data_IF_096486625279
#
_entry.id   IF_096486625279
#
_cell.length_a   1.000
_cell.length_b   1.000
_cell.length_c   1.000
_cell.angle_alpha   90.00
_cell.angle_beta   90.00
_cell.angle_gamma   90.00
#
_symmetry.space_group_name_H-M   'P 1'
#
loop_
_entity.id
_entity.type
_entity.pdbx_description
1 polymer ?
#
# COMPACT_ATOMS: atom_id res chain seq x y z
N UNK A 1 27.38 29.04 -67.47
CA UNK A 1 28.85 29.46 -67.38
C UNK A 1 29.28 28.88 -66.19
N UNK A 2 30.52 28.32 -66.63
CA UNK A 2 31.93 28.15 -66.43
C UNK A 2 31.96 27.81 -64.63
N UNK A 3 32.62 26.10 -64.53
CA UNK A 3 33.80 25.80 -64.34
C UNK A 3 34.20 25.80 -63.52
N UNK A 4 35.49 25.11 -62.50
CA UNK A 4 35.60 24.09 -62.38
C UNK A 4 36.61 23.79 -61.23
N UNK A 5 36.69 22.88 -60.81
CA UNK A 5 37.54 21.49 -61.09
C UNK A 5 39.05 21.61 -60.27
N UNK A 6 38.98 20.34 -60.27
CA UNK A 6 40.54 19.50 -59.47
C UNK A 6 40.65 19.37 -58.08
N UNK A 7 40.82 17.87 -57.80
CA UNK A 7 41.71 16.99 -57.71
C UNK A 7 43.16 17.33 -57.32
N UNK A 8 43.50 16.09 -56.04
CA UNK A 8 44.48 15.16 -56.34
C UNK A 8 44.88 14.74 -54.73
N UNK A 9 44.82 13.61 -54.32
CA UNK A 9 45.97 12.66 -54.59
C UNK A 9 47.14 12.16 -52.94
N UNK A 10 46.19 11.12 -52.59
CA UNK A 10 47.12 10.17 -52.22
C UNK A 10 48.52 10.29 -51.57
N UNK A 11 48.98 9.48 -50.33
CA UNK A 11 50.05 9.43 -49.77
C UNK A 11 49.95 7.79 -49.38
N UNK A 12 49.88 7.18 -49.03
CA UNK A 12 50.58 5.89 -48.87
C UNK A 12 51.93 5.78 -47.80
N UNK A 13 52.28 5.77 -46.56
CA UNK A 13 53.14 4.74 -46.28
C UNK A 13 53.33 3.45 -45.45
N UNK A 14 53.61 3.00 -45.46
CA UNK A 14 53.74 1.62 -44.52
C UNK A 14 55.12 1.70 -44.10
N UNK A 15 55.23 1.40 -42.68
CA UNK A 15 56.24 0.17 -42.58
C UNK A 15 56.60 0.66 -40.72
N UNK A 16 56.25 -0.27 -39.80
CA UNK A 16 56.98 -1.27 -38.86
C UNK A 16 56.63 -1.65 -37.60
N UNK A 17 56.99 -2.94 -38.00
CA UNK A 17 57.04 -4.11 -36.73
C UNK A 17 58.00 -4.00 -35.67
N UNK A 18 57.24 -3.89 -34.36
CA UNK A 18 58.14 -4.36 -33.55
C UNK A 18 57.52 -4.16 -31.77
N UNK A 19 56.86 -4.85 -31.20
CA UNK A 19 57.16 -5.84 -30.48
C UNK A 19 57.23 -5.78 -29.05
N UNK A 20 56.07 -6.46 -27.89
CA UNK A 20 56.44 -6.95 -27.11
C UNK A 20 55.75 -5.88 -25.66
N UNK A 21 54.79 -6.79 -24.81
CA UNK A 21 55.11 -7.28 -23.48
C UNK A 21 54.42 -5.99 -22.74
N UNK A 22 52.69 -6.20 -22.52
CA UNK A 22 52.29 -5.41 -21.75
C UNK A 22 50.87 -5.76 -20.74
N UNK A 23 51.26 -6.33 -19.92
CA UNK A 23 49.99 -6.60 -18.76
C UNK A 23 48.93 -6.02 -19.27
N UNK A 24 47.72 -7.01 -19.80
CA UNK A 24 46.09 -7.18 -19.62
C UNK A 24 46.23 -6.33 -18.16
N UNK A 25 45.72 -4.75 -18.40
CA UNK A 25 44.21 -4.07 -17.94
C UNK A 25 43.27 -4.57 -18.00
N UNK A 26 43.05 -5.39 -17.35
CA UNK A 26 41.25 -6.03 -17.09
C UNK A 26 41.03 -4.29 -16.67
N UNK A 27 40.15 -3.87 -17.64
CA UNK A 27 39.01 -2.80 -17.84
C UNK A 27 37.68 -3.68 -17.50
N UNK A 28 37.61 -3.60 -15.98
CA UNK A 28 36.43 -3.52 -15.16
C UNK A 28 35.69 -2.27 -15.58
N UNK A 29 35.07 -3.03 -16.92
CA UNK A 29 34.19 -2.01 -17.55
C UNK A 29 32.84 -1.99 -16.33
N UNK A 30 32.70 -0.95 -15.01
CA UNK A 30 32.32 -0.48 -14.42
C UNK A 30 30.47 -0.50 -15.24
N UNK A 31 29.99 -1.45 -15.57
CA UNK A 31 29.04 -1.40 -16.14
C UNK A 31 27.71 -0.81 -14.79
N UNK A 32 27.51 0.33 -15.80
CA UNK A 32 26.28 1.25 -15.72
C UNK A 32 25.29 0.08 -15.21
N UNK A 33 24.59 0.11 -14.03
CA UNK A 33 23.91 -1.18 -13.22
C UNK A 33 22.60 -0.79 -14.15
N UNK A 34 22.00 -1.79 -14.63
CA UNK A 34 20.45 -1.56 -15.76
C UNK A 34 19.97 -1.23 -14.39
N UNK A 35 18.69 -0.36 -14.88
CA UNK A 35 17.71 0.44 -14.07
C UNK A 35 16.95 -0.40 -13.93
N UNK A 36 16.40 0.15 -12.45
CA UNK A 36 15.53 -1.06 -12.07
C UNK A 36 14.05 -0.64 -12.57
N UNK A 37 13.14 -1.47 -13.17
CA UNK A 37 12.10 -0.81 -13.43
C UNK A 37 11.18 -1.15 -12.26
N UNK A 38 10.24 -0.41 -11.58
CA UNK A 38 9.28 -0.13 -10.97
C UNK A 38 7.85 -0.08 -11.40
N UNK A 39 7.03 -1.47 -11.65
CA UNK A 39 5.89 -1.18 -11.92
C UNK A 39 4.97 -1.12 -10.79
N UNK A 40 4.28 0.58 -10.60
CA UNK A 40 3.59 0.47 -9.85
C UNK A 40 1.76 0.75 -10.31
N UNK A 41 0.85 0.23 -9.64
CA UNK A 41 -0.32 -0.14 -9.73
C UNK A 41 -1.07 0.76 -8.55
N UNK A 42 -2.30 1.32 -9.19
CA UNK A 42 -2.88 2.43 -7.82
C UNK A 42 -4.35 3.00 -8.47
N UNK A 43 -5.06 2.99 -7.69
CA UNK A 43 -6.43 3.80 -8.11
C UNK A 43 -6.27 5.55 -8.05
N UNK A 44 -5.84 5.92 -9.14
CA UNK A 44 -5.71 7.51 -9.04
C UNK A 44 -7.06 8.30 -9.01
N UNK A 45 -7.67 7.47 -10.27
CA UNK A 45 -9.04 8.21 -10.10
C UNK A 45 -10.15 7.27 -9.21
N UNK A 46 -11.39 7.70 -9.07
CA UNK A 46 -12.70 6.71 -8.89
C UNK A 46 -12.39 6.82 -7.36
N UNK A 47 -13.41 6.30 -7.12
CA UNK A 47 -13.78 6.14 -5.25
C UNK A 47 -12.52 5.79 -4.17
N UNK A 48 -11.79 5.33 -4.31
CA UNK A 48 -10.39 4.90 -3.94
C UNK A 48 -9.35 5.90 -4.13
N UNK A 49 -9.64 7.26 -5.14
CA UNK A 49 -8.83 7.92 -5.69
C UNK A 49 -7.60 8.79 -3.76
N UNK A 50 -8.15 9.08 -3.04
CA UNK A 50 -7.18 9.83 -2.10
C UNK A 50 -6.17 8.47 -1.65
N UNK A 51 -6.60 7.34 -1.54
CA UNK A 51 -5.45 6.50 -1.47
C UNK A 51 -4.34 6.46 -2.01
N UNK A 52 -5.02 5.97 -3.43
CA UNK A 52 -3.65 5.87 -4.88
C UNK A 52 -3.05 6.63 -4.84
N UNK A 53 -3.99 7.99 -4.60
CA UNK A 53 -2.90 9.08 -4.69
C UNK A 53 -1.44 9.60 -3.50
N UNK A 54 -2.02 9.28 -2.50
CA UNK A 54 -1.58 9.64 -1.47
C UNK A 54 -0.29 8.13 -1.59
N UNK A 55 -0.55 6.71 -1.97
CA UNK A 55 0.16 5.98 -2.33
C UNK A 55 1.44 6.29 -3.11
N UNK A 56 0.94 7.50 -4.40
CA UNK A 56 1.53 7.75 -5.55
C UNK A 56 2.83 8.90 -4.94
N UNK A 57 1.98 9.64 -4.30
CA UNK A 57 3.53 10.64 -3.71
C UNK A 57 4.10 9.89 -2.93
N UNK A 58 4.24 9.03 -2.12
CA UNK A 58 4.79 8.02 -0.75
C UNK A 58 5.77 7.44 -2.17
N UNK A 59 5.60 6.39 -3.50
CA UNK A 59 6.14 6.11 -4.18
C UNK A 59 7.01 6.73 -4.66
N UNK A 60 6.85 8.41 -5.05
CA UNK A 60 7.73 9.27 -5.86
C UNK A 60 8.72 9.78 -5.32
N UNK A 61 8.64 10.42 -3.96
CA UNK A 61 9.23 10.55 -2.60
C UNK A 61 10.30 9.32 -2.96
N UNK A 62 9.92 8.16 -2.09
CA UNK A 62 11.06 7.37 -1.86
C UNK A 62 12.04 7.33 -3.86
N UNK A 63 10.96 6.89 -4.52
CA UNK A 63 12.32 6.44 -5.88
C UNK A 63 12.98 8.10 -6.25
N UNK A 64 12.56 8.95 -5.88
CA UNK A 64 13.32 10.50 -6.14
C UNK A 64 14.62 9.98 -4.95
N UNK A 65 14.57 10.09 -3.95
CA UNK A 65 15.70 10.00 -2.91
C UNK A 65 16.50 8.70 -2.95
N UNK A 66 16.45 7.50 -3.69
CA UNK A 66 16.88 6.61 -3.91
C UNK A 66 17.53 6.61 -5.00
N UNK A 67 17.06 7.14 -6.45
CA UNK A 67 17.99 8.23 -7.69
C UNK A 67 19.02 8.71 -7.07
N UNK A 68 18.71 9.92 -5.90
CA UNK A 68 19.60 11.12 -5.82
C UNK A 68 20.95 10.25 -4.94
N UNK A 69 20.63 9.02 -4.50
CA UNK A 69 21.44 8.20 -3.59
C UNK A 69 22.57 7.80 -4.34
N UNK A 70 22.34 7.64 -5.76
CA UNK A 70 22.65 6.48 -6.96
C UNK A 70 23.19 5.45 -6.77
N UNK A 71 22.68 4.52 -5.53
CA UNK A 71 22.48 3.18 -5.44
C UNK A 71 22.47 2.51 -6.78
N UNK A 72 21.51 2.74 -7.83
CA UNK A 72 21.07 2.38 -8.97
C UNK A 72 20.22 2.92 -9.47
N UNK A 73 19.78 3.69 -10.86
CA UNK A 73 18.41 4.57 -11.19
C UNK A 73 17.10 3.50 -11.14
N UNK A 74 15.92 4.15 -10.67
CA UNK A 74 15.22 3.50 -10.85
C UNK A 74 14.00 4.03 -11.74
N UNK A 75 13.24 3.44 -13.16
CA UNK A 75 12.53 3.63 -13.90
C UNK A 75 11.02 3.56 -13.58
N UNK A 76 10.36 4.30 -12.50
CA UNK A 76 9.15 4.05 -12.15
C UNK A 76 7.82 4.20 -13.71
N UNK A 77 7.30 3.20 -13.10
CA UNK A 77 5.84 3.38 -14.31
C UNK A 77 4.94 3.02 -13.94
N UNK A 78 3.63 4.08 -13.76
CA UNK A 78 2.18 4.68 -13.28
C UNK A 78 1.69 4.21 -13.94
N UNK A 79 0.42 3.14 -13.39
CA UNK A 79 -0.87 3.27 -13.85
C UNK A 79 -1.85 2.89 -13.49
N UNK A 80 -3.03 3.90 -13.67
CA UNK A 80 -4.48 4.28 -12.93
C UNK A 80 -5.32 3.19 -13.25
N UNK A 81 -5.49 2.63 -12.02
CA UNK A 81 -6.38 1.22 -12.59
C UNK A 81 -7.54 1.84 -12.20
N UNK A 82 -8.36 2.36 -11.45
CA UNK A 82 -9.49 3.01 -11.00
C UNK A 82 -10.48 2.61 -10.42
N UNK A 83 -10.21 1.68 -9.87
CA UNK A 83 -10.55 0.26 -8.57
C UNK A 83 -11.42 -0.79 -9.52
N UNK A 84 -10.97 -0.74 -10.78
CA UNK A 84 -11.63 -1.80 -11.73
C UNK A 84 -10.77 -3.11 -11.78
N UNK A 85 -11.07 -4.01 -11.65
CA UNK A 85 -10.33 -5.41 -11.45
C UNK A 85 -9.73 -5.48 -12.89
N UNK A 86 -10.38 -5.72 -14.25
CA UNK A 86 -10.09 -5.77 -15.21
C UNK A 86 -8.60 -4.62 -15.76
N UNK A 87 -9.17 -3.30 -15.34
CA UNK A 87 -7.76 -2.22 -15.41
C UNK A 87 -6.75 -3.10 -14.95
N UNK A 88 -6.53 -3.09 -13.44
CA UNK A 88 -5.76 -3.70 -13.03
C UNK A 88 -4.95 -4.93 -13.58
N UNK A 89 -5.24 -6.21 -14.28
CA UNK A 89 -4.71 -6.90 -14.81
C UNK A 89 -4.47 -6.70 -16.02
N UNK A 90 -4.73 -5.52 -16.73
CA UNK A 90 -4.37 -4.73 -18.16
C UNK A 90 -2.67 -4.26 -17.60
N UNK A 91 -2.89 -3.11 -16.43
CA UNK A 91 -1.84 -2.88 -16.22
C UNK A 91 -0.90 -3.73 -15.63
N UNK A 92 -1.23 -4.82 -15.05
CA UNK A 92 -0.41 -5.84 -14.44
C UNK A 92 0.29 -6.44 -16.03
N UNK A 93 -0.42 -6.89 -16.86
CA UNK A 93 -0.16 -7.24 -18.01
C UNK A 93 1.29 -6.12 -18.61
N UNK A 94 0.62 -5.37 -19.18
CA UNK A 94 1.62 -4.27 -19.75
C UNK A 94 2.84 -3.96 -19.03
N UNK A 95 2.71 -3.80 -17.70
CA UNK A 95 4.25 -3.32 -16.63
C UNK A 95 5.37 -4.79 -16.49
N UNK A 96 4.48 -6.22 -16.80
CA UNK A 96 5.44 -7.27 -17.32
C UNK A 96 5.75 -7.21 -18.78
N UNK A 97 5.13 -6.89 -19.38
CA UNK A 97 5.77 -7.14 -20.58
C UNK A 97 7.22 -5.88 -20.79
N UNK A 98 6.83 -5.05 -20.31
CA UNK A 98 7.20 -3.47 -19.96
C UNK A 98 8.60 -3.52 -19.03
N UNK A 99 9.12 -5.30 -18.28
CA UNK A 99 10.47 -5.94 -17.94
C UNK A 99 10.17 -5.38 -16.56
N UNK A 100 9.19 -4.76 -15.86
CA UNK A 100 8.66 -4.50 -14.80
C UNK A 100 10.13 -5.94 -13.64
N UNK A 101 11.17 -4.96 -12.65
CA UNK A 101 11.79 -5.66 -12.21
C UNK A 101 11.06 -6.56 -10.66
N UNK A 102 9.96 -5.44 -10.45
CA UNK A 102 9.36 -5.83 -9.54
C UNK A 102 7.93 -5.10 -9.62
N UNK A 103 6.78 -4.87 -8.79
CA UNK A 103 5.81 -4.29 -9.00
C UNK A 103 4.91 -4.12 -7.70
N UNK A 104 4.52 -2.88 -7.45
CA UNK A 104 3.98 -2.06 -6.20
C UNK A 104 2.81 -2.56 -6.00
N UNK A 105 1.93 -2.77 -6.08
CA UNK A 105 0.37 -3.14 -6.10
C UNK A 105 0.01 -4.29 -7.09
N UNK A 106 -1.14 -4.61 -7.05
CA UNK A 106 -2.53 -3.54 -7.04
C UNK A 106 -2.85 -2.95 -5.88
N UNK A 107 -3.55 -2.33 -5.55
CA UNK A 107 -3.99 -1.29 -4.63
C UNK A 107 -4.85 -2.21 -3.79
N UNK A 108 -5.85 -2.15 -4.26
CA UNK A 108 -6.96 -2.90 -3.77
C UNK A 108 -7.43 -4.63 -3.37
N UNK A 109 -8.00 -5.10 -2.44
CA UNK A 109 -7.95 -6.54 -2.38
C UNK A 109 -8.56 -7.39 -3.71
N UNK A 110 -10.12 -6.70 -4.37
CA UNK A 110 -10.37 -6.96 -5.55
C UNK A 110 -8.99 -7.13 -6.87
N UNK A 111 -8.65 -6.30 -6.95
CA UNK A 111 -7.40 -6.23 -7.74
C UNK A 111 -6.65 -6.85 -7.71
N UNK A 112 -6.22 -7.68 -6.37
CA UNK A 112 -5.31 -8.18 -6.66
C UNK A 112 -5.65 -9.57 -6.62
N UNK A 113 -6.54 -9.83 -6.06
CA UNK A 113 -7.07 -11.29 -6.44
C UNK A 113 -7.69 -11.49 -8.45
N UNK A 114 -8.00 -10.21 -8.77
CA UNK A 114 -7.66 -10.57 -9.86
C UNK A 114 -6.22 -10.67 -10.56
N UNK A 115 -5.20 -9.60 -10.34
CA UNK A 115 -4.02 -9.63 -11.84
C UNK A 115 -2.88 -10.78 -10.73
N UNK A 116 -3.34 -11.50 -9.13
CA UNK A 116 -2.33 -12.20 -8.65
C UNK A 116 -2.06 -13.40 -9.37
N UNK A 117 -2.86 -13.96 -10.44
CA UNK A 117 -2.48 -15.14 -10.82
C UNK A 117 -2.20 -14.88 -12.01
N UNK A 118 -1.88 -13.62 -12.65
CA UNK A 118 -1.27 -13.19 -13.80
C UNK A 118 0.54 -13.13 -13.30
N UNK A 119 0.67 -12.23 -11.88
CA UNK A 119 1.98 -12.08 -11.52
C UNK A 119 2.23 -13.71 -11.34
N UNK A 120 1.74 -14.00 -10.30
CA UNK A 120 2.32 -15.58 -10.29
C UNK A 120 2.98 -16.42 -11.41
N UNK A 121 2.14 -16.33 -12.72
CA UNK A 121 2.22 -16.71 -13.59
C UNK A 121 3.61 -16.53 -14.28
N UNK A 122 4.04 -15.29 -14.02
CA UNK A 122 5.03 -14.26 -14.86
C UNK A 122 6.25 -14.61 -13.85
N UNK A 123 5.85 -14.97 -12.74
CA UNK A 123 7.03 -14.79 -11.35
C UNK A 123 7.67 -13.92 -11.61
N UNK A 124 7.39 -12.61 -11.35
CA UNK A 124 7.64 -11.40 -11.75
C UNK A 124 6.80 -11.22 -10.14
N UNK A 125 8.46 -10.66 -8.94
CA UNK A 125 7.30 -10.53 -7.03
C UNK A 125 6.97 -8.76 -7.42
N UNK A 126 5.96 -8.97 -6.62
CA UNK A 126 4.88 -7.63 -6.00
C UNK A 126 5.23 -7.69 -5.35
N UNK A 127 5.03 -6.14 -4.35
CA UNK A 127 4.42 -5.93 -3.20
C UNK A 127 3.42 -5.31 -2.72
N UNK A 128 2.32 -6.20 -2.50
CA UNK A 128 1.14 -5.50 -1.84
C UNK A 128 0.86 -4.23 -0.94
N UNK A 129 1.03 -3.09 -1.10
CA UNK A 129 1.46 -2.13 -0.06
C UNK A 129 -0.04 -1.64 0.38
N UNK A 130 -1.52 -1.88 0.16
CA UNK A 130 -2.18 -1.76 1.07
C UNK A 130 -3.98 -2.54 1.02
N UNK A 131 -3.22 -3.80 0.33
CA UNK A 131 -4.35 -5.16 0.19
C UNK A 131 -4.10 -6.00 1.44
N UNK A 132 -5.62 -6.09 1.91
CA UNK A 132 -5.84 -6.23 3.26
C UNK A 132 -6.52 -7.16 3.43
N UNK A 133 -7.57 -7.90 2.34
CA UNK A 133 -8.10 -9.04 2.41
C UNK A 133 -7.32 -10.77 2.62
N UNK A 134 -8.09 -11.17 3.50
CA UNK A 134 -7.27 -12.91 3.22
C UNK A 134 -6.87 -13.36 2.15
N UNK A 135 -6.20 -14.46 2.11
CA UNK A 135 -6.12 -15.52 0.63
C UNK A 135 -5.21 -14.50 -0.39
N UNK A 136 -4.59 -13.54 0.29
CA UNK A 136 -3.94 -12.87 -1.24
C UNK A 136 -2.58 -13.51 -1.39
N UNK A 137 -1.60 -13.42 -0.18
CA UNK A 137 -0.63 -14.04 -0.50
C UNK A 137 -0.44 -15.62 -0.72
N UNK A 138 -1.50 -16.32 -0.38
CA UNK A 138 -1.84 -17.90 -0.86
C UNK A 138 -1.92 -17.71 -2.40
N UNK A 139 -1.95 -17.09 -2.95
CA UNK A 139 -1.85 -17.27 -4.77
C UNK A 139 -0.71 -17.45 -5.23
N UNK A 140 0.20 -17.46 -4.55
CA UNK A 140 1.89 -17.90 -5.00
C UNK A 140 2.71 -17.31 -4.33
N UNK A 141 4.02 -18.18 -4.58
CA UNK A 141 5.25 -17.25 -3.87
C UNK A 141 6.33 -15.95 -4.18
N UNK A 142 5.18 -15.46 -5.50
CA UNK A 142 5.78 -14.33 -6.13
C UNK A 142 5.33 -13.14 -5.18
N UNK A 143 3.92 -13.18 -4.39
CA UNK A 143 3.42 -12.09 -3.86
C UNK A 143 3.44 -12.00 -2.47
N UNK A 144 3.55 -10.73 -2.20
CA UNK A 144 4.44 -10.50 -0.95
C UNK A 144 3.04 -8.99 -0.67
N UNK A 145 3.17 -9.16 0.84
CA UNK A 145 2.27 -7.52 1.20
C UNK A 145 3.26 -6.88 2.52
N UNK A 146 3.24 -5.31 3.00
CA UNK A 146 3.45 -4.78 4.18
C UNK A 146 2.23 -4.18 4.42
N UNK A 147 1.30 -4.45 3.79
CA UNK A 147 0.22 -4.07 4.55
C UNK A 147 -0.16 -5.10 5.20
N UNK A 148 -0.99 -4.63 6.52
CA UNK A 148 -1.19 -5.87 8.28
C UNK A 148 -2.81 -6.23 7.12
N UNK A 149 -2.64 -7.91 7.04
CA UNK A 149 -4.02 -8.29 6.75
C UNK A 149 -4.87 -7.84 7.90
N UNK A 150 -6.61 -7.96 7.53
CA UNK A 150 -7.48 -7.80 8.50
C UNK A 150 -7.78 -8.89 9.91
N UNK A 151 -6.89 -9.90 9.67
CA UNK A 151 -6.92 -11.16 10.09
C UNK A 151 -5.78 -10.93 11.59
N UNK A 152 -5.45 -10.17 11.43
CA UNK A 152 -4.59 -9.67 12.16
C UNK A 152 -4.65 -7.71 12.62
N UNK A 153 -5.03 -7.47 12.18
CA UNK A 153 -5.46 -6.03 12.11
C UNK A 153 -6.79 -5.55 13.26
N UNK A 154 -8.01 -6.52 12.75
CA UNK A 154 -8.80 -6.78 13.77
C UNK A 154 -8.74 -7.13 15.07
N UNK A 155 -8.47 -8.18 15.35
CA UNK A 155 -8.26 -8.68 16.89
C UNK A 155 -7.56 -7.68 18.03
N UNK A 156 -7.21 -7.05 16.93
CA UNK A 156 -5.98 -6.21 17.82
C UNK A 156 -6.93 -4.71 18.10
N UNK A 157 -7.47 -4.30 17.06
CA UNK A 157 -8.44 -3.29 16.80
C UNK A 157 -9.55 -3.38 18.02
N UNK A 158 -10.34 -4.49 17.90
CA UNK A 158 -11.46 -5.29 19.00
C UNK A 158 -10.90 -5.35 20.47
N UNK A 159 -10.07 -5.96 20.79
CA UNK A 159 -9.11 -6.33 21.51
C UNK A 159 -9.23 -5.25 22.90
N UNK A 160 -8.16 -4.25 22.08
CA UNK A 160 -7.97 -2.69 22.43
C UNK A 160 -9.10 -1.75 23.04
N UNK A 161 -9.71 -1.71 21.72
CA UNK A 161 -11.35 -0.90 22.52
C UNK A 161 -12.18 -2.06 22.87
N UNK A 162 -12.17 -2.97 23.26
CA UNK A 162 -13.31 -3.63 24.11
C UNK A 162 -12.97 -3.50 25.74
N UNK A 163 -11.27 -3.32 25.91
CA UNK A 163 -10.65 -3.33 27.24
C UNK A 163 -11.29 -1.81 27.48
N UNK A 164 -11.05 -0.70 26.65
CA UNK A 164 -11.19 0.64 26.76
C UNK A 164 -13.06 1.22 26.90
N UNK A 165 -13.36 0.73 26.55
CA UNK A 165 -14.93 0.94 25.81
C UNK A 165 -16.02 -0.04 26.70
N UNK A 166 -15.64 -0.82 27.23
CA UNK A 166 -16.73 -2.09 27.86
C UNK A 166 -17.93 -2.47 27.14
N UNK A 167 -17.31 -2.28 25.54
CA UNK A 167 -19.10 -2.44 25.28
C UNK A 167 -19.71 -4.29 25.09
N UNK A 168 -21.21 -4.63 25.57
CA UNK A 168 -21.20 -5.78 25.31
C UNK A 168 -21.96 -6.17 24.22
N UNK A 169 -22.59 -5.43 23.48
CA UNK A 169 -23.32 -5.19 21.76
C UNK A 169 -22.76 -4.50 21.12
N UNK A 170 -22.84 -5.29 20.10
CA UNK A 170 -22.33 -4.62 18.64
C UNK A 170 -23.53 -5.14 17.44
N UNK A 171 -23.63 -3.87 16.76
CA UNK A 171 -23.79 -3.71 15.31
C UNK A 171 -22.72 -4.02 14.61
N UNK A 172 -22.55 -4.80 13.14
CA UNK A 172 -21.98 -4.80 12.28
C UNK A 172 -22.32 -4.51 10.83
N UNK A 173 -21.61 -3.51 9.73
CA UNK A 173 -22.35 -3.04 8.21
C UNK A 173 -21.45 -3.01 7.73
N UNK A 174 -21.49 -3.44 6.45
CA UNK A 174 -20.25 -3.91 5.35
C UNK A 174 -20.64 -3.66 4.24
N UNK A 175 -19.62 -3.42 3.16
CA UNK A 175 -19.80 -3.60 1.94
C UNK A 175 -19.47 -4.90 1.12
N UNK A 176 -20.61 -6.00 1.10
CA UNK A 176 -20.65 -7.23 0.41
C UNK A 176 -20.21 -7.51 -0.68
N UNK A 177 -19.47 -6.46 -1.46
CA UNK A 177 -18.73 -6.40 -2.81
C UNK A 177 -17.58 -6.30 -2.62
N UNK A 178 -16.77 -6.20 -1.62
CA UNK A 178 -15.51 -5.76 -1.81
C UNK A 178 -14.87 -6.64 -0.61
N UNK A 179 -13.86 -7.09 -0.86
CA UNK A 179 -13.30 -8.64 -0.54
C UNK A 179 -12.25 -8.18 1.12
N UNK A 180 -12.10 -7.11 0.95
CA UNK A 180 -11.36 -6.24 2.37
C UNK A 180 -12.79 -6.28 3.45
N UNK A 181 -13.48 -5.57 2.81
CA UNK A 181 -14.77 -5.21 3.91
C UNK A 181 -15.54 -6.95 4.21
N UNK A 182 -15.27 -7.86 3.39
CA UNK A 182 -16.17 -9.00 3.36
C UNK A 182 -14.82 -9.34 4.74
N UNK A 183 -13.61 -9.67 4.38
CA UNK A 183 -12.67 -9.88 5.62
C UNK A 183 -12.69 -9.38 6.90
N UNK A 184 -12.76 -8.25 6.55
CA UNK A 184 -12.73 -7.72 8.08
C UNK A 184 -13.90 -7.90 9.23
N UNK A 185 -15.37 -7.97 8.19
CA UNK A 185 -16.32 -8.12 8.87
C UNK A 185 -16.38 -9.71 9.39
N UNK A 186 -16.12 -10.51 9.16
CA UNK A 186 -16.06 -11.88 9.49
C UNK A 186 -15.13 -12.09 10.83
N UNK A 187 -13.43 -11.06 10.91
CA UNK A 187 -12.80 -10.65 11.93
C UNK A 187 -13.52 -10.10 13.14
N UNK A 188 -14.26 -9.35 12.53
CA UNK A 188 -15.06 -8.20 13.82
C UNK A 188 -15.88 -9.22 14.66
N UNK A 189 -16.83 -9.92 13.68
CA UNK A 189 -17.97 -10.68 14.35
C UNK A 189 -16.55 -11.91 15.19
N UNK A 190 -15.98 -12.13 14.09
CA UNK A 190 -15.39 -13.27 15.70
C UNK A 190 -14.72 -12.94 16.29
N UNK A 191 -13.60 -11.98 16.23
CA UNK A 191 -12.60 -11.55 17.69
C UNK A 191 -14.01 -11.27 18.51
N UNK A 192 -15.28 -10.04 18.25
CA UNK A 192 -16.32 -9.39 19.42
C UNK A 192 -16.99 -11.40 20.19
N UNK A 193 -17.20 -12.27 19.02
CA UNK A 193 -17.61 -13.20 19.71
C UNK A 193 -16.87 -14.00 20.50
N UNK A 194 -15.77 -14.55 20.13
CA UNK A 194 -14.38 -14.75 21.32
C UNK A 194 -14.22 -13.91 22.47
N UNK A 195 -14.69 -12.68 22.79
CA UNK A 195 -14.71 -11.68 23.43
C UNK A 195 -16.03 -11.97 24.38
N UNK A 196 -16.67 -11.96 24.08
CA UNK A 196 -17.96 -12.66 24.54
C UNK A 196 -19.23 -10.73 24.74
N UNK A 197 -19.07 -10.42 23.00
CA UNK A 197 -19.82 -9.75 22.56
C UNK A 197 -20.63 -10.25 21.93
N UNK A 198 -21.76 -9.93 22.41
CA UNK A 198 -23.19 -10.20 21.37
C UNK A 198 -23.28 -9.35 20.09
N UNK A 199 -23.53 -9.91 18.90
CA UNK A 199 -23.12 -9.09 17.76
C UNK A 199 -25.37 -9.37 17.45
N UNK A 200 -25.72 -8.49 17.98
CA UNK A 200 -27.27 -7.82 17.47
C UNK A 200 -27.90 -7.67 16.40
N UNK A 201 -27.24 -7.50 15.37
CA UNK A 201 -27.60 -6.81 13.92
C UNK A 201 -26.42 -7.18 12.80
N UNK A 202 -26.27 -7.66 12.12
CA UNK A 202 -25.74 -7.56 10.60
C UNK A 202 -26.16 -7.03 9.05
N UNK A 203 -25.48 -5.64 8.72
CA UNK A 203 -26.36 -5.00 7.76
C UNK A 203 -25.46 -5.08 6.43
N UNK A 204 -25.85 -5.12 5.57
CA UNK A 204 -25.11 -5.00 4.04
C UNK A 204 -25.42 -4.13 2.84
N UNK A 205 -24.55 -3.55 2.55
CA UNK A 205 -24.41 -2.80 1.33
C UNK A 205 -24.05 -3.04 0.28
N UNK A 206 -23.90 -2.28 -1.14
CA UNK A 206 -23.37 -1.88 -2.54
C UNK A 206 -22.32 -1.07 -1.94
N UNK A 207 -20.62 -1.46 -2.01
CA UNK A 207 -20.00 -0.40 -2.60
C UNK A 207 -20.18 1.37 -3.37
N UNK A 208 -21.03 1.08 -4.17
CA UNK A 208 -21.34 1.99 -4.87
C UNK A 208 -22.52 2.76 -4.49
N UNK A 209 -23.33 2.51 -3.28
CA UNK A 209 -24.59 2.19 -2.62
C UNK A 209 -24.17 4.19 -2.17
N UNK A 210 -25.11 4.87 -2.13
CA UNK A 210 -25.27 6.35 -1.40
C UNK A 210 -26.34 6.72 -0.15
N UNK A 211 -27.34 5.97 -0.02
CA UNK A 211 -28.73 5.93 0.90
C UNK A 211 -28.37 4.42 1.68
N UNK A 212 -28.10 4.80 3.24
CA UNK A 212 -27.89 3.63 4.21
C UNK A 212 -28.97 4.00 4.97
N UNK A 213 -30.16 4.73 5.47
CA UNK A 213 -31.30 5.00 6.21
C UNK A 213 -32.02 3.36 6.40
N UNK A 214 -31.75 2.80 5.37
CA UNK A 214 -33.04 1.40 6.06
C UNK A 214 -31.99 0.71 6.79
N UNK A 215 -30.82 0.50 6.45
CA UNK A 215 -29.40 -0.33 7.54
C UNK A 215 -29.82 0.12 8.47
N UNK A 216 -29.10 1.96 8.84
CA UNK A 216 -29.20 2.36 10.37
C UNK A 216 -29.83 2.34 10.91
N UNK A 217 -31.43 2.21 10.34
CA UNK A 217 -32.70 1.91 11.06
C UNK A 217 -32.86 0.61 12.25
N UNK A 218 -32.45 -0.63 11.11
CA UNK A 218 -32.27 -1.72 11.51
C UNK A 218 -31.83 -1.72 12.91
N UNK A 219 -30.41 -1.06 12.58
CA UNK A 219 -29.41 -0.95 13.83
C UNK A 219 -29.62 -0.56 15.01
N UNK A 220 -30.64 0.51 14.53
CA UNK A 220 -31.12 2.05 15.37
C UNK A 220 -31.58 1.36 16.61
N UNK A 221 -32.63 0.30 15.88
CA UNK A 221 -33.76 -0.74 16.90
C UNK A 221 -33.38 -1.58 17.57
N UNK A 222 -31.86 -2.18 17.59
CA UNK A 222 -31.21 -2.67 18.47
C UNK A 222 -30.57 -2.20 19.46
N UNK A 223 -29.85 -0.76 19.34
CA UNK A 223 -29.50 -0.19 20.18
C UNK A 223 -27.93 -0.61 21.04
N UNK A 224 -26.93 -1.35 19.76
CA UNK A 224 -26.01 -1.53 20.09
C UNK A 224 -25.29 -0.65 20.76
N UNK A 225 -24.18 -1.57 21.62
CA UNK A 225 -23.22 -0.17 22.57
C UNK A 225 -21.93 0.61 21.38
N UNK A 226 -21.49 -0.55 20.47
CA UNK A 226 -20.46 0.23 19.63
C UNK A 226 -21.37 -0.62 18.07
N UNK A 227 -20.89 0.43 16.83
CA UNK A 227 -21.14 0.14 15.50
C UNK A 227 -20.37 -0.27 14.99
N UNK A 228 -20.13 -1.11 13.94
CA UNK A 228 -18.80 -1.87 13.35
C UNK A 228 -19.05 -1.15 11.91
N UNK A 229 -18.13 -0.28 11.33
CA UNK A 229 -18.49 0.05 9.66
C UNK A 229 -17.20 -0.24 8.54
N UNK A 230 -17.28 -1.65 8.15
CA UNK A 230 -16.44 -2.05 7.03
C UNK A 230 -16.17 -1.37 5.56
N UNK A 231 -15.66 0.04 5.49
CA UNK A 231 -16.30 0.66 3.98
C UNK A 231 -14.74 1.34 3.73
N UNK A 232 -14.77 1.99 2.97
CA UNK A 232 -13.95 2.83 2.14
C UNK A 232 -14.16 4.41 2.75
N UNK A 233 -13.27 4.99 2.46
CA UNK A 233 -13.68 6.58 2.95
C UNK A 233 -14.83 7.13 2.86
N UNK A 234 -15.36 7.04 1.47
CA UNK A 234 -16.46 7.56 0.87
C UNK A 234 -17.83 7.52 1.33
N UNK A 235 -18.18 5.81 1.34
CA UNK A 235 -19.34 5.03 1.98
C UNK A 235 -19.33 5.44 3.30
N UNK A 236 -17.84 5.40 4.25
CA UNK A 236 -18.14 5.53 5.80
C UNK A 236 -18.37 6.99 6.24
N UNK A 237 -17.74 8.11 5.47
CA UNK A 237 -18.63 9.72 5.38
C UNK A 237 -19.79 9.82 5.37
N UNK A 238 -20.39 9.23 4.69
CA UNK A 238 -21.64 9.20 4.42
C UNK A 238 -22.63 8.45 5.44
N UNK A 239 -22.16 7.08 5.71
CA UNK A 239 -22.92 6.59 6.84
C UNK A 239 -22.50 7.17 8.77
N UNK A 240 -21.69 7.71 8.56
CA UNK A 240 -20.97 8.53 10.16
C UNK A 240 -22.01 9.45 9.78
N UNK A 241 -22.22 10.44 9.02
CA UNK A 241 -23.27 11.74 8.88
C UNK A 241 -24.69 11.25 9.32
N UNK A 242 -24.91 10.34 8.34
CA UNK A 242 -26.51 9.72 8.40
C UNK A 242 -26.87 9.17 9.76
N UNK A 243 -25.79 8.61 10.18
CA UNK A 243 -25.88 8.08 11.89
C UNK A 243 -26.35 9.49 12.99
N UNK A 244 -25.24 10.03 12.93
CA UNK A 244 -25.69 11.52 13.55
C UNK A 244 -26.66 12.14 13.84
N UNK A 245 -26.94 12.36 12.00
CA UNK A 245 -28.33 12.95 11.67
C UNK A 245 -29.62 12.34 12.61
N UNK A 246 -29.49 10.83 12.32
CA UNK A 246 -30.28 9.71 13.21
C UNK A 246 -30.17 9.84 14.49
N UNK A 247 -29.44 10.78 15.36
CA UNK A 247 -28.78 10.64 16.79
C UNK A 247 -28.39 9.11 17.27
N UNK A 248 -27.92 8.94 16.29
CA UNK A 248 -26.83 7.30 17.10
C UNK A 248 -25.39 8.23 17.12
N UNK A 249 -25.09 8.05 17.91
CA UNK A 249 -23.89 8.44 18.56
C UNK A 249 -22.67 7.05 19.67
N UNK A 250 -22.91 6.13 19.27
CA UNK A 250 -22.66 4.94 19.63
C UNK A 250 -20.64 5.40 18.48
N UNK A 251 -20.08 4.80 19.39
CA UNK A 251 -18.38 4.90 18.96
C UNK A 251 -18.59 3.78 17.99
N UNK A 252 -17.61 3.98 17.08
CA UNK A 252 -17.37 2.88 15.61
C UNK A 252 -16.19 2.35 15.52
N UNK A 253 -16.27 1.40 15.13
CA UNK A 253 -14.96 1.09 14.76
C UNK A 253 -15.02 0.42 13.39
N UNK A 254 -13.50 1.04 12.42
CA UNK A 254 -13.61 0.72 11.04
C UNK A 254 -12.66 -0.28 11.06
N UNK A 255 -12.46 -0.73 9.71
CA UNK A 255 -11.23 -1.48 9.15
C UNK A 255 -10.10 -0.93 8.58
N UNK A 256 -9.34 -1.01 7.86
CA UNK A 256 -8.12 -0.46 7.01
C UNK A 256 -8.52 0.61 5.72
N UNK A 257 -9.83 0.39 5.61
CA UNK A 257 -10.64 1.69 4.83
C UNK A 257 -10.60 3.05 5.53
N UNK A 258 -11.17 2.88 7.16
CA UNK A 258 -11.14 3.88 7.71
C UNK A 258 -9.97 4.73 7.97
N UNK A 259 -8.87 4.10 8.17
CA UNK A 259 -7.26 5.05 8.07
C UNK A 259 -7.07 6.30 7.73
N UNK A 260 -7.55 6.54 6.21
CA UNK A 260 -7.49 7.84 5.23
C UNK A 260 -7.88 8.76 5.86
N UNK A 261 -7.43 10.22 6.51
CA UNK A 261 -7.43 11.75 6.74
C UNK A 261 -8.97 12.03 6.25
N UNK A 262 -9.17 11.45 4.52
CA UNK A 262 -10.33 11.82 4.16
C UNK A 262 -11.67 11.14 4.71
N UNK A 263 -12.04 10.85 5.60
CA UNK A 263 -12.93 9.70 6.43
C UNK A 263 -12.88 11.16 6.97
N UNK A 264 -12.24 12.01 8.11
CA UNK A 264 -12.83 13.03 9.10
C UNK A 264 -12.49 14.39 8.10
N UNK A 265 -11.96 14.82 7.06
CA UNK A 265 -12.02 16.00 6.20
C UNK A 265 -13.37 15.67 5.86
N UNK A 266 -13.97 14.55 5.24
CA UNK A 266 -15.42 14.40 4.61
C UNK A 266 -16.94 14.47 6.23
N UNK A 267 -16.38 13.26 6.29
CA UNK A 267 -17.44 13.71 7.93
C UNK A 267 -17.58 14.58 9.28
N UNK A 268 -16.32 15.21 8.98
CA UNK A 268 -16.18 15.99 9.62
C UNK A 268 -16.06 15.63 11.49
N UNK A 269 -17.39 16.14 12.14
CA UNK A 269 -17.37 15.69 13.53
C UNK A 269 -17.99 14.35 13.83
N UNK A 270 -19.17 14.37 13.02
CA UNK A 270 -19.37 12.90 12.52
C UNK A 270 -19.04 11.78 12.76
N UNK A 271 -17.56 11.95 12.45
CA UNK A 271 -16.41 10.91 12.24
C UNK A 271 -15.54 10.54 14.00
N UNK A 272 -16.15 11.68 15.25
CA UNK A 272 -15.99 11.53 16.32
C UNK A 272 -15.96 10.41 17.07
N UNK A 273 -14.95 9.49 17.94
CA UNK A 273 -15.12 8.41 18.22
C UNK A 273 -15.03 7.43 17.67
N UNK A 274 -14.49 7.41 16.07
CA UNK A 274 -14.20 5.85 15.12
C UNK A 274 -12.78 5.93 15.87
N UNK A 275 -12.37 4.46 16.15
CA UNK A 275 -11.60 3.78 16.12
C UNK A 275 -11.14 3.10 15.27
N UNK A 276 -9.79 2.94 14.77
CA UNK A 276 -8.92 2.31 13.72
C UNK A 276 -7.54 1.86 14.41
N UNK A 277 -6.97 0.11 13.92
CA UNK A 277 -5.61 0.62 14.05
C UNK A 277 -4.95 0.61 13.16
N UNK A 278 -3.75 1.23 13.22
CA UNK A 278 -2.89 1.50 11.71
C UNK A 278 -1.44 1.01 12.92
N UNK A 279 -0.57 0.79 11.57
CA UNK A 279 0.40 0.45 11.36
C UNK A 279 2.26 1.78 11.26
N UNK A 280 0.91 3.00 11.23
CA UNK A 280 1.84 4.18 11.01
C UNK A 280 0.96 5.62 12.07
N UNK A 281 1.39 6.31 12.46
CA UNK A 281 0.76 7.54 12.51
C UNK A 281 2.07 8.95 12.46
N UNK A 282 1.82 10.08 12.28
CA UNK A 282 2.86 11.34 12.09
C UNK A 282 3.13 11.44 13.62
N UNK A 283 2.55 11.37 14.54
CA UNK A 283 2.78 11.62 15.74
C UNK A 283 3.82 10.68 16.62
N UNK A 284 4.28 9.96 15.71
CA UNK A 284 5.59 9.02 16.16
C UNK A 284 6.44 9.60 16.83
N UNK A 285 7.80 9.70 17.75
CA UNK A 285 8.85 10.76 18.00
C UNK A 285 10.19 9.97 17.80
N UNK A 286 9.94 8.86 16.75
CA UNK A 286 10.72 8.69 16.08
C UNK A 286 11.37 9.83 14.60
N UNK A 287 12.97 9.59 14.67
CA UNK A 287 13.74 10.30 13.88
C UNK A 287 13.53 9.78 12.69
N UNK A 288 12.99 8.43 11.67
CA UNK A 288 12.90 8.48 10.53
C UNK A 288 11.54 8.76 10.37
N UNK A 289 10.30 8.38 11.26
CA UNK A 289 9.27 8.97 11.00
C UNK A 289 9.46 10.59 10.91
N UNK A 290 9.69 11.47 11.24
CA UNK A 290 10.31 12.97 11.21
C UNK A 290 10.47 13.02 10.70
N UNK A 291 11.49 12.81 9.94
CA UNK A 291 12.29 12.93 8.74
C UNK A 291 11.16 12.55 7.17
N UNK A 292 10.84 11.66 7.17
CA UNK A 292 10.09 11.20 6.39
C UNK A 292 8.50 12.32 6.06
N UNK A 293 8.01 12.79 7.48
CA UNK A 293 6.87 13.67 7.70
C UNK A 293 7.32 15.05 6.72
N UNK A 294 8.36 15.36 7.88
CA UNK A 294 9.49 16.61 6.88
C UNK A 294 9.72 16.59 5.32
N UNK A 295 10.14 15.70 5.14
CA UNK A 295 10.86 15.77 3.70
C UNK A 295 8.98 15.41 2.77
N UNK A 296 8.23 14.42 3.11
CA UNK A 296 6.90 14.53 2.32
C UNK A 296 5.98 15.71 2.09
N UNK A 297 5.70 16.59 3.68
CA UNK A 297 5.14 17.83 3.60
C UNK A 297 5.99 18.63 3.31
N UNK A 298 7.48 19.54 3.16
CA UNK A 298 7.97 19.78 1.97
C UNK A 298 7.78 19.60 0.56
N UNK A 299 7.38 18.64 0.27
CA UNK A 299 7.15 18.21 -1.12
C UNK A 299 5.80 18.78 -1.54
N UNK A 300 4.89 18.29 -0.60
CA UNK A 300 4.11 17.79 -0.70
C UNK A 300 2.22 19.17 -0.56
N UNK A 301 3.12 19.48 0.54
CA UNK A 301 2.21 20.74 1.00
C UNK A 301 1.48 20.32 2.28
N UNK A 302 1.62 18.99 2.25
CA UNK A 302 0.42 18.27 3.27
C UNK A 302 1.33 16.68 4.20
N UNK A 303 0.43 17.02 5.38
CA UNK A 303 0.92 15.46 5.93
C UNK A 303 0.63 14.63 5.30
N UNK A 304 1.75 13.46 5.54
CA UNK A 304 1.50 12.28 4.95
C UNK A 304 0.99 11.39 5.65
N UNK A 305 0.27 10.32 5.06
CA UNK A 305 -0.43 9.10 5.97
C UNK A 305 -0.28 7.90 5.74
N UNK A 306 -1.03 7.04 6.57
CA UNK A 306 -0.67 5.24 6.43
C UNK A 306 -0.38 4.98 4.68
N UNK A 307 -1.23 5.45 3.85
CA UNK A 307 -0.87 4.81 2.42
C UNK A 307 0.42 5.33 1.97
N UNK A 308 0.96 6.47 1.91
CA UNK A 308 1.65 7.32 1.68
C UNK A 308 2.98 6.41 2.33
N UNK A 309 3.20 6.25 3.93
CA UNK A 309 4.33 5.77 4.48
C UNK A 309 4.19 4.16 4.14
N UNK A 310 3.29 3.41 3.98
CA UNK A 310 3.44 2.23 2.70
C UNK A 310 3.60 2.05 1.86
N UNK A 311 3.40 3.24 0.71
CA UNK A 311 4.10 2.97 -0.22
C UNK A 311 5.52 3.19 -0.32
N UNK A 312 6.05 4.40 0.78
CA UNK A 312 7.47 5.01 0.75
C UNK A 312 7.76 3.59 0.83
N UNK A 313 7.91 3.20 2.07
CA UNK A 313 8.42 1.84 2.74
C UNK A 313 8.59 0.66 1.62
N UNK A 314 7.63 0.06 1.17
CA UNK A 314 7.34 -0.31 0.15
C UNK A 314 8.58 -0.46 -1.21
N UNK A 315 8.86 0.89 -1.64
CA UNK A 315 9.96 0.92 -2.49
C UNK A 315 11.35 0.80 -1.92
N UNK A 316 11.25 0.98 -0.72
CA UNK A 316 12.66 1.00 -0.21
C UNK A 316 12.62 -0.55 0.36
N UNK A 317 11.90 -1.39 0.31
CA UNK A 317 12.19 -2.99 0.68
C UNK A 317 12.18 -3.15 -0.42
N UNK A 318 11.65 -2.83 -1.67
CA UNK A 318 11.73 -3.43 -2.87
C UNK A 318 13.56 -3.19 -3.23
N UNK A 319 14.06 -1.51 -3.63
CA UNK A 319 15.27 -1.55 -3.62
C UNK A 319 15.89 -2.09 -2.83
N UNK A 320 15.78 -2.82 -1.56
CA UNK A 320 16.80 -3.50 -0.26
C UNK A 320 16.41 -5.09 -1.20
N UNK A 321 16.22 -5.58 -1.39
CA UNK A 321 15.56 -6.65 -2.05
C UNK A 321 16.58 -6.72 -3.09
N UNK A 322 16.42 -5.99 -4.59
CA UNK A 322 17.02 -6.04 -5.49
C UNK A 322 18.70 -5.94 -5.10
N UNK A 323 19.29 -4.82 -4.15
CA UNK A 323 20.58 -4.46 -3.64
C UNK A 323 21.35 -6.07 -3.00
N UNK A 324 20.11 -6.68 -1.86
CA UNK A 324 20.48 -7.98 -1.46
C UNK A 324 20.72 -8.87 -2.57
N UNK A 325 19.96 -9.15 -3.82
CA UNK A 325 20.01 -10.01 -4.51
C UNK A 325 21.34 -9.95 -5.44
N UNK A 326 21.40 -8.79 -5.86
CA UNK A 326 22.79 -7.95 -6.48
C UNK A 326 21.99 -7.94 -8.39
N UNK A 327 21.23 -8.00 -8.60
CA UNK A 327 19.87 -7.61 -9.58
C UNK A 327 18.74 -7.15 -9.51
N UNK A 328 19.08 -6.12 -10.82
CA UNK A 328 17.60 -5.58 -11.07
C UNK A 328 16.43 -6.14 -11.95
N UNK A 329 17.07 -7.47 -12.49
CA UNK A 329 16.23 -8.10 -13.39
C UNK A 329 16.08 -9.61 -13.06
N UNK A 330 16.51 -10.03 -12.26
CA UNK A 330 16.31 -11.82 -11.91
C UNK A 330 15.41 -11.81 -10.97
N UNK A 331 14.43 -11.91 -11.76
CA UNK A 331 12.91 -12.09 -10.78
C UNK A 331 13.00 -13.09 -9.56
N UNK A 332 13.79 -14.47 -10.12
CA UNK A 332 13.92 -15.37 -9.04
C UNK A 332 14.47 -14.40 -7.42
N UNK A 333 15.93 -14.43 -7.86
CA UNK A 333 17.00 -13.89 -7.22
C UNK A 333 16.11 -12.19 -6.09
N UNK A 334 15.05 -11.81 -6.57
CA UNK A 334 14.62 -10.68 -6.07
C UNK A 334 13.03 -11.20 -5.12
N UNK A 335 12.75 -12.35 -5.73
CA UNK A 335 11.91 -12.67 -4.80
C UNK A 335 12.30 -13.17 -3.41
N UNK A 336 13.47 -14.12 -3.60
CA UNK A 336 13.75 -14.95 -2.53
C UNK A 336 15.09 -13.82 -1.99
N UNK A 337 15.43 -12.40 -2.13
CA UNK A 337 15.79 -11.35 -1.39
C UNK A 337 14.84 -10.85 -0.19
N UNK A 338 13.12 -10.91 -0.90
CA UNK A 338 12.29 -10.94 -0.26
C UNK A 338 11.53 -11.09 0.70
N UNK A 339 11.56 -12.91 0.46
CA UNK A 339 11.36 -13.45 1.08
C UNK A 339 12.13 -13.77 2.46
N UNK A 340 13.54 -13.29 2.80
CA UNK A 340 14.53 -13.61 3.26
C UNK A 340 14.74 -11.95 4.09
N UNK A 341 13.86 -11.14 4.25
CA UNK A 341 13.70 -9.96 4.56
C UNK A 341 13.36 -9.95 6.15
N UNK A 342 14.03 -9.87 6.72
CA UNK A 342 14.36 -9.53 8.36
C UNK A 342 14.12 -7.96 9.34
N UNK A 343 13.68 -7.49 9.87
CA UNK A 343 14.50 -6.63 10.90
C UNK A 343 14.45 -5.13 9.84
N UNK A 344 14.12 -5.40 8.76
CA UNK A 344 13.71 -4.35 7.67
C UNK A 344 13.10 -2.77 8.57
N UNK A 345 14.11 -1.78 8.27
CA UNK A 345 13.45 -0.53 9.53
C UNK A 345 12.73 0.58 8.16
N UNK A 346 11.65 0.45 8.31
CA UNK A 346 10.72 1.83 7.74
C UNK A 346 10.42 2.48 8.81
N UNK A 347 9.55 3.22 8.48
CA UNK A 347 9.08 4.57 8.81
C UNK A 347 7.33 3.85 9.16
N UNK A 348 6.90 3.05 8.87
CA UNK A 348 5.63 2.29 9.13
C UNK A 348 6.50 1.34 10.53
N UNK A 349 7.72 0.83 10.66
CA UNK A 349 8.11 0.15 11.68
C UNK A 349 9.20 -0.96 11.54
N UNK A 350 9.51 -2.00 11.59
CA UNK A 350 10.44 -2.88 11.93
C UNK A 350 9.67 -3.92 10.86
N UNK A 351 9.94 -4.27 10.08
CA UNK A 351 9.23 -5.41 9.26
C UNK A 351 9.71 -6.51 8.99
N UNK A 352 9.79 -7.93 9.73
CA UNK A 352 9.48 -9.02 8.66
C UNK A 352 8.68 -9.54 8.19
N UNK A 353 9.08 -10.62 7.30
CA UNK A 353 7.90 -11.47 6.53
C UNK A 353 7.55 -12.79 7.66
N UNK A 354 6.55 -13.18 7.74
CA UNK A 354 6.11 -14.57 7.78
C UNK A 354 6.15 -15.75 7.21
N UNK A 355 5.93 -16.68 7.30
CA UNK A 355 5.55 -17.77 6.33
C UNK A 355 5.08 -18.07 4.90
N UNK A 356 3.86 -16.90 5.43
CA UNK A 356 2.77 -16.70 4.44
C UNK A 356 3.01 -15.13 3.21
N UNK A 357 4.14 -15.01 3.29
CA UNK A 357 4.85 -13.20 3.03
C UNK A 357 3.88 -12.54 3.74
N UNK A 358 3.20 -12.65 4.79
CA UNK A 358 2.30 -10.91 5.35
C UNK A 358 3.53 -10.30 6.42
N UNK A 359 3.00 -9.22 6.95
CA UNK A 359 4.01 -8.61 7.39
C UNK A 359 3.69 -8.99 8.58
N UNK A 360 4.82 -8.96 10.05
CA UNK A 360 5.01 -8.98 11.00
C UNK A 360 5.53 -7.54 11.55
N UNK A 361 4.60 -6.53 12.04
CA UNK A 361 4.54 -5.14 12.67
C UNK A 361 3.54 -4.68 13.48
N UNK A 362 4.72 -3.62 14.46
CA UNK A 362 3.21 -3.61 16.06
C UNK A 362 2.15 -2.39 15.06
N UNK A 363 1.08 -2.66 15.40
CA UNK A 363 -0.23 -1.61 15.10
C UNK A 363 -0.67 -0.84 16.57
N UNK A 364 -1.03 0.60 16.16
CA UNK A 364 -1.15 1.40 16.98
C UNK A 364 -2.41 1.79 16.94
N UNK A 365 -3.34 1.68 17.89
CA UNK A 365 -4.73 1.95 18.50
C UNK A 365 -5.37 3.46 17.63
N UNK A 366 -5.66 3.88 17.14
CA UNK A 366 -5.79 5.49 16.61
C UNK A 366 -7.63 6.07 16.76
N UNK A 367 -8.07 6.86 17.61
CA UNK A 367 -9.00 7.54 17.79
C UNK A 367 -8.80 8.97 16.33
N UNK A 368 -10.52 8.64 16.23
CA UNK A 368 -10.83 10.30 15.65
C UNK A 368 -11.40 11.31 16.49
N UNK A 369 -10.98 12.32 16.10
CA UNK A 369 -11.45 13.33 16.97
C UNK A 369 -11.18 14.95 16.33
N UNK A 370 -12.50 15.70 15.67
CA UNK A 370 -12.33 16.98 15.30
C UNK A 370 -12.04 16.77 14.04
N UNK A 371 -12.22 15.93 13.44
CA UNK A 371 -11.86 14.96 12.15
C UNK A 371 -10.20 14.91 11.72
N UNK A 372 -9.44 14.15 13.23
CA UNK A 372 -8.09 14.05 12.68
C UNK A 372 -7.84 13.18 13.84
N UNK A 373 -7.05 11.96 13.35
CA UNK A 373 -6.25 10.58 13.98
C UNK A 373 -5.21 11.25 14.89
N UNK A 374 -5.48 10.67 16.36
CA UNK A 374 -4.31 10.76 17.01
C UNK A 374 -4.07 9.22 17.94
N UNK A 375 -3.22 9.06 18.41
CA UNK A 375 -2.67 7.76 18.84
C UNK A 375 -3.47 7.55 20.28
N UNK A 376 -3.87 6.40 20.38
CA UNK A 376 -4.55 6.34 21.74
C UNK A 376 -3.63 5.80 22.75
N UNK A 377 -3.20 6.36 23.79
CA UNK A 377 -2.47 5.72 25.36
C UNK A 377 -3.33 4.46 25.78
N UNK A 378 -2.65 3.72 25.72
CA UNK A 378 -2.90 2.52 26.56
C UNK A 378 -2.71 1.78 28.00
#
# INVERSE_FOLDING_TARGET
>A
MKMAGICSMAAVIMAGMAGCGGKGENNVSSGAKDAAKIGFTAALTGGAAAYGKSEEEGVRLAVEEINKKGDFPIDLMVDDTKVVPAEAMNATKKQIQDKASILIGPMTSNEAKAAGPIIQNAKVPSLEISVTAENITDMGDCIFRNSVPESKNIPQTVTKTHKILGYKTAAIMYAHDNEQHVTAQKYFKKTMEDEGVEIVDVETFGSKDNEFSAQLTNIQTKNPDVIVVCSYYQEGSRILKKMREMGMNQPVLGDNGFVSPELGKMAGSAADNVYVSSMWSADRKDAKVQNFVDAYTKKYGHAPDQFAASAYDGVYMAADAMKRAGTTTDHKKIRDALAAMKDFKGVCGTFSFDEKRDPVVDLILMKMKDGKYSMVEM
#
